data_IF_815608053194
#
_entry.id   IF_815608053194
#
_cell.length_a   1.000
_cell.length_b   1.000
_cell.length_c   1.000
_cell.angle_alpha   90.00
_cell.angle_beta   90.00
_cell.angle_gamma   90.00
#
_symmetry.space_group_name_H-M   'P 1'
#
loop_
_entity.id
_entity.type
_entity.pdbx_description
1 polymer ?
#
# COMPACT_ATOMS: atom_id res chain seq x y z
N UNK A 1 -23.90 -10.65 -10.27
CA UNK A 1 -23.62 -9.77 -9.04
C UNK A 1 -22.14 -10.49 -8.96
N UNK A 2 -21.39 -8.93 -9.36
CA UNK A 2 -20.12 -9.74 -9.17
C UNK A 2 -19.39 -8.97 -7.94
N UNK A 3 -18.91 -10.09 -7.11
CA UNK A 3 -18.37 -9.37 -5.50
C UNK A 3 -17.35 -8.26 -5.61
N UNK A 4 -17.76 -7.30 -5.80
CA UNK A 4 -16.42 -5.82 -4.53
C UNK A 4 -16.76 -6.19 -3.55
N UNK A 5 -14.94 -6.62 -3.26
CA UNK A 5 -14.60 -6.88 -1.66
C UNK A 5 -13.51 -7.10 -1.61
N UNK A 6 -12.62 -7.77 -2.24
CA UNK A 6 -11.09 -8.84 -2.06
C UNK A 6 -9.77 -7.91 -2.99
N UNK A 7 -9.11 -7.04 -2.57
CA UNK A 7 -8.23 -6.66 -2.94
C UNK A 7 -7.24 -8.12 -3.42
N UNK A 8 -7.28 -8.11 -4.39
CA UNK A 8 -6.44 -9.10 -5.17
C UNK A 8 -4.90 -8.43 -5.81
N UNK A 9 -4.03 -9.48 -5.80
CA UNK A 9 -2.85 -9.14 -6.38
C UNK A 9 -3.06 -8.83 -7.97
N UNK A 10 -2.90 -7.97 -8.53
CA UNK A 10 -2.56 -7.57 -9.80
C UNK A 10 -3.80 -6.90 -10.25
N UNK A 11 -4.55 -6.46 -9.38
CA UNK A 11 -5.64 -5.50 -9.30
C UNK A 11 -5.16 -3.48 -9.69
N UNK A 12 -5.75 -3.18 -10.89
CA UNK A 12 -5.19 -2.14 -11.28
C UNK A 12 -6.46 -0.94 -11.08
N UNK A 13 -6.02 0.25 -10.34
CA UNK A 13 -6.79 1.30 -10.06
C UNK A 13 -6.59 2.19 -10.74
N UNK A 14 -7.83 3.11 -11.76
CA UNK A 14 -7.63 4.12 -12.36
C UNK A 14 -7.58 5.37 -11.05
N UNK A 15 -7.74 5.18 -9.98
CA UNK A 15 -8.38 6.24 -9.14
C UNK A 15 -7.64 5.95 -7.69
N UNK A 16 -7.00 7.19 -6.82
CA UNK A 16 -6.76 7.09 -5.45
C UNK A 16 -7.90 6.33 -4.94
N UNK A 17 -9.09 7.10 -4.55
CA UNK A 17 -10.23 6.85 -4.01
C UNK A 17 -11.04 5.81 -3.79
N UNK A 18 -10.20 4.57 -5.14
CA UNK A 18 -11.22 3.56 -5.19
C UNK A 18 -10.22 2.44 -4.72
N UNK A 19 -9.00 2.88 -4.87
CA UNK A 19 -7.74 2.45 -4.10
C UNK A 19 -8.12 2.27 -2.31
N UNK A 20 -8.11 3.67 -1.68
CA UNK A 20 -8.26 3.61 -0.68
C UNK A 20 -9.00 3.36 -0.03
N UNK A 21 -10.68 2.93 -0.78
CA UNK A 21 -12.04 2.09 -0.47
C UNK A 21 -11.36 0.79 -0.23
N UNK A 22 -10.98 0.19 -1.17
CA UNK A 22 -10.45 -0.92 -1.30
C UNK A 22 -10.04 -1.50 -0.19
N UNK A 23 -8.82 -0.45 0.15
CA UNK A 23 -7.63 -1.22 1.59
C UNK A 23 -9.04 -0.90 2.73
N UNK A 24 -9.74 0.26 2.93
CA UNK A 24 -10.69 0.31 3.75
C UNK A 24 -11.10 -0.76 4.35
N UNK A 25 -11.92 -1.69 3.42
CA UNK A 25 -12.79 -2.59 2.89
C UNK A 25 -11.75 -4.02 3.33
N UNK A 26 -10.15 -4.46 2.93
CA UNK A 26 -9.80 -4.77 3.29
C UNK A 26 -9.34 -4.88 4.65
N UNK A 27 -9.04 -4.24 5.02
CA UNK A 27 -8.55 -3.92 6.78
C UNK A 27 -9.95 -4.01 7.16
N UNK A 28 -10.86 -4.15 7.59
CA UNK A 28 -12.63 -4.71 7.73
C UNK A 28 -12.57 -6.08 7.83
N UNK A 29 -12.30 -6.71 6.53
CA UNK A 29 -12.12 -7.74 6.63
C UNK A 29 -11.49 -8.87 7.00
N UNK A 30 -9.51 -8.04 7.15
CA UNK A 30 -9.18 -8.65 7.58
C UNK A 30 -8.90 -8.58 9.40
N UNK A 31 -9.77 -7.93 10.01
CA UNK A 31 -9.75 -7.07 11.14
C UNK A 31 -8.19 -6.57 11.39
N UNK A 32 -7.67 -5.79 10.58
CA UNK A 32 -6.11 -5.53 10.44
C UNK A 32 -6.12 -3.82 10.27
N UNK A 33 -5.50 -3.41 11.05
CA UNK A 33 -5.27 -1.67 10.55
C UNK A 33 -4.03 -1.48 9.76
N UNK A 34 -4.14 -0.88 8.84
CA UNK A 34 -2.67 -0.75 7.93
C UNK A 34 -2.74 0.99 7.85
N UNK A 35 -1.49 0.83 7.62
CA UNK A 35 -0.88 2.36 7.65
C UNK A 35 0.16 2.66 6.50
N UNK A 36 -0.07 3.85 5.80
CA UNK A 36 1.08 4.31 4.59
C UNK A 36 2.47 4.28 5.12
N UNK A 37 3.31 3.47 5.13
CA UNK A 37 4.83 3.23 5.75
C UNK A 37 5.38 4.03 4.58
N UNK A 38 5.21 3.97 3.34
CA UNK A 38 6.39 4.56 2.02
C UNK A 38 5.32 4.97 1.10
N UNK A 39 5.77 5.96 0.54
CA UNK A 39 5.21 6.56 -0.19
C UNK A 39 6.13 8.15 -1.14
N UNK A 40 5.62 7.25 -2.65
CA UNK A 40 6.44 8.72 -3.44
C UNK A 40 5.20 8.87 -4.42
N UNK A 41 5.37 10.67 -4.18
CA UNK A 41 4.71 11.17 -5.50
C UNK A 41 5.22 10.57 -6.93
N UNK A 42 4.14 11.21 -7.62
CA UNK A 42 4.74 11.55 -9.13
C UNK A 42 5.73 12.49 -9.11
N UNK A 43 5.62 13.66 -9.09
CA UNK A 43 6.37 14.33 -8.81
C UNK A 43 7.72 14.39 -8.40
N UNK A 44 7.60 13.72 -7.27
CA UNK A 44 9.12 12.91 -6.84
C UNK A 44 9.85 12.30 -7.41
N UNK A 45 8.50 11.81 -8.32
CA UNK A 45 9.28 10.32 -9.35
C UNK A 45 9.99 11.05 -10.48
N UNK A 46 9.41 12.31 -10.95
CA UNK A 46 9.77 12.96 -12.47
C UNK A 46 10.95 13.52 -11.58
N UNK A 47 11.37 14.35 -10.42
CA UNK A 47 12.14 15.05 -10.01
C UNK A 47 13.83 14.24 -10.04
N UNK A 48 13.77 13.01 -10.12
CA UNK A 48 14.64 12.12 -9.74
C UNK A 48 14.79 11.52 -11.04
N UNK A 49 14.11 11.60 -12.24
CA UNK A 49 14.49 11.51 -13.75
C UNK A 49 13.42 10.72 -14.26
N UNK A 50 12.49 10.30 -13.75
CA UNK A 50 11.07 9.15 -14.21
C UNK A 50 10.75 10.31 -15.17
N UNK A 51 11.33 9.36 -16.64
CA UNK A 51 10.64 10.29 -17.77
C UNK A 51 9.02 9.44 -18.40
N UNK A 52 9.06 8.62 -17.76
CA UNK A 52 7.55 7.88 -18.16
C UNK A 52 6.12 8.79 -18.17
N UNK A 53 5.19 8.59 -19.41
CA UNK A 53 3.93 9.31 -19.08
C UNK A 53 3.40 8.87 -18.15
N UNK A 54 2.94 9.29 -17.35
CA UNK A 54 2.07 8.86 -15.95
C UNK A 54 0.96 9.62 -16.08
N UNK A 55 -0.38 9.25 -16.17
CA UNK A 55 -1.27 9.90 -16.13
C UNK A 55 -1.57 10.31 -14.93
N UNK A 56 -1.46 11.99 -15.24
CA UNK A 56 -1.75 13.43 -14.08
C UNK A 56 -2.66 13.39 -12.93
N UNK A 57 -3.74 12.61 -13.36
CA UNK A 57 -4.90 12.10 -11.91
C UNK A 57 -4.65 11.23 -10.94
N UNK A 58 -2.95 10.39 -11.30
CA UNK A 58 -2.93 9.55 -9.78
C UNK A 58 -1.72 10.66 -9.42
N UNK A 59 -1.62 10.27 -7.90
CA UNK A 59 -1.24 11.41 -6.90
C UNK A 59 0.63 10.39 -6.86
N UNK A 60 0.50 9.70 -6.68
CA UNK A 60 1.38 8.77 -6.36
C UNK A 60 1.99 7.76 -7.18
N UNK A 61 3.47 7.62 -7.26
CA UNK A 61 3.94 6.83 -8.44
C UNK A 61 4.19 5.33 -7.34
N UNK A 62 4.61 5.12 -6.83
CA UNK A 62 4.06 3.90 -5.42
C UNK A 62 3.69 4.54 -4.46
N UNK A 63 3.07 3.44 -3.81
CA UNK A 63 2.56 3.89 -2.24
C UNK A 63 2.54 2.45 -1.55
N UNK A 64 2.83 2.09 -0.33
CA UNK A 64 3.15 0.59 0.41
C UNK A 64 2.51 1.13 1.96
N UNK A 65 1.48 -0.11 2.19
CA UNK A 65 0.77 0.20 3.33
C UNK A 65 1.35 -1.21 3.92
N UNK A 66 1.54 -1.04 5.19
CA UNK A 66 2.04 -2.21 6.16
C UNK A 66 1.25 -2.37 7.55
N UNK A 67 0.92 -2.98 7.56
CA UNK A 67 -0.13 -3.25 9.34
C UNK A 67 0.43 -2.71 10.12
N UNK A 68 -0.63 -1.80 10.55
CA UNK A 68 -0.26 -1.16 12.23
C UNK A 68 0.07 -2.52 13.45
N UNK A 69 -0.30 -3.04 13.41
CA UNK A 69 0.08 -4.33 14.50
C UNK A 69 2.37 -4.82 13.67
N UNK A 70 2.16 -4.89 12.82
CA UNK A 70 3.46 -4.92 12.20
C UNK A 70 4.88 -3.50 12.52
N UNK A 71 4.46 -3.13 13.47
CA UNK A 71 5.52 -1.89 13.86
C UNK A 71 6.68 -3.14 14.43
N UNK A 72 7.95 -2.16 14.74
CA UNK A 72 9.07 -3.08 14.85
C UNK A 72 8.65 -3.04 17.04
N UNK A 73 7.92 -4.12 17.20
CA UNK A 73 8.43 -4.68 18.37
C UNK A 73 9.46 -5.43 18.94
N UNK A 74 10.74 -4.34 20.06
CA UNK A 74 11.34 -5.07 20.23
C UNK A 74 11.26 -6.23 21.42
N UNK A 75 11.21 -7.11 21.22
CA UNK A 75 11.03 -8.64 21.80
C UNK A 75 12.31 -8.44 22.70
N UNK A 76 12.73 -8.26 23.82
CA UNK A 76 13.85 -8.71 24.42
C UNK A 76 14.41 -10.26 24.72
N UNK A 77 13.53 -11.22 24.97
CA UNK A 77 13.29 -12.15 25.16
C UNK A 77 14.49 -12.43 24.01
N UNK A 78 14.20 -12.77 23.12
CA UNK A 78 14.89 -13.09 21.56
C UNK A 78 16.32 -12.42 20.93
N UNK A 79 16.11 -11.25 21.32
CA UNK A 79 17.01 -9.94 20.57
C UNK A 79 17.23 -10.17 19.68
N UNK A 80 15.79 -10.55 19.29
CA UNK A 80 15.50 -10.56 18.03
C UNK A 80 14.20 -9.52 17.22
N UNK A 81 14.05 -8.60 16.21
CA UNK A 81 12.78 -7.81 15.74
C UNK A 81 12.23 -9.21 15.41
N UNK A 82 11.20 -10.30 16.13
CA UNK A 82 9.89 -10.88 15.48
C UNK A 82 8.72 -10.53 16.42
N UNK A 83 7.91 -10.43 15.46
CA UNK A 83 6.41 -9.93 15.61
C UNK A 83 5.98 -9.20 14.42
N UNK A 84 6.33 -9.04 13.50
CA UNK A 84 5.95 -8.35 12.20
C UNK A 84 4.87 -9.30 11.70
N UNK A 85 3.61 -8.68 11.65
CA UNK A 85 2.84 -8.76 10.53
C UNK A 85 3.39 -8.31 9.23
N UNK A 86 3.83 -9.09 8.93
CA UNK A 86 4.51 -9.12 7.48
C UNK A 86 3.72 -8.97 6.04
N UNK A 87 2.29 -8.63 6.53
CA UNK A 87 1.49 -8.37 5.66
C UNK A 87 1.52 -6.88 5.19
N UNK A 88 1.84 -6.79 3.80
CA UNK A 88 1.94 -5.15 3.33
C UNK A 88 1.17 -5.57 2.10
N UNK A 89 0.31 -4.04 1.69
CA UNK A 89 0.29 -3.68 0.43
C UNK A 89 0.99 -2.86 -0.32
N UNK A 90 1.65 -3.08 -1.17
CA UNK A 90 2.08 -2.55 -2.36
C UNK A 90 2.08 -2.26 -3.59
N UNK A 91 1.15 -0.81 -3.70
CA UNK A 91 0.62 -0.49 -5.39
C UNK A 91 2.41 0.62 -5.95
N UNK A 92 1.71 0.47 -7.36
CA UNK A 92 3.02 0.95 -7.96
C UNK A 92 2.36 1.21 -9.35
N UNK A 93 2.39 2.33 -9.79
CA UNK A 93 1.89 3.05 -11.28
C UNK A 93 2.46 2.44 -12.17
N UNK A 94 1.87 0.88 -13.13
CA UNK A 94 1.61 0.41 -14.22
C UNK A 94 2.02 1.24 -15.62
N UNK A 95 2.81 0.50 -16.57
CA UNK A 95 2.65 1.51 -17.47
C UNK A 95 1.73 1.70 -18.32
#
# INVERSE_FOLDING_TARGET
>A
MESESELNVGDAFDDFGRLKWAIELFEKTQKSNYWIRDCRTIEAAQKKGIKRPIKETLVYYNLTWACVKGGRSYDESTRSPRGDCGSYVKVAVSK
#
